data_IF_573231177458
#
_entry.id   IF_573231177458
#
_cell.length_a   1.000
_cell.length_b   1.000
_cell.length_c   1.000
_cell.angle_alpha   90.00
_cell.angle_beta   90.00
_cell.angle_gamma   90.00
#
_symmetry.space_group_name_H-M   'P 1'
#
loop_
_entity.id
_entity.type
_entity.pdbx_description
1 polymer ?
#
# COMPACT_ATOMS: atom_id res chain seq x y z
N UNK A 1 -3.94 24.76 3.75
CA UNK A 1 -3.02 23.92 2.37
C UNK A 1 -2.24 23.17 3.20
N UNK A 2 -2.13 22.27 3.44
CA UNK A 2 -1.24 20.85 3.96
C UNK A 2 0.27 21.40 3.47
N UNK A 3 1.40 21.54 4.13
CA UNK A 3 2.73 21.78 3.77
C UNK A 3 2.90 20.47 2.81
N UNK A 4 3.26 20.76 1.67
CA UNK A 4 4.07 19.48 0.99
C UNK A 4 5.67 19.13 0.85
N UNK A 5 5.58 17.85 1.59
CA UNK A 5 6.97 17.53 1.76
C UNK A 5 8.13 17.14 0.40
N UNK A 6 7.10 16.79 -0.38
CA UNK A 6 8.11 16.50 -1.61
C UNK A 6 8.28 17.57 -2.28
N UNK A 7 9.17 17.51 -2.75
CA UNK A 7 9.83 19.09 -3.85
C UNK A 7 9.33 18.62 -5.66
N UNK A 8 8.48 19.88 -6.04
CA UNK A 8 8.04 19.71 -7.45
C UNK A 8 9.09 18.98 -8.26
N UNK A 9 10.35 19.35 -8.35
CA UNK A 9 11.42 18.83 -8.58
C UNK A 9 11.91 17.44 -8.89
N UNK A 10 11.39 16.79 -7.40
CA UNK A 10 11.14 15.46 -7.24
C UNK A 10 10.76 14.63 -7.64
N UNK A 11 9.12 15.07 -7.98
CA UNK A 11 8.10 14.05 -7.68
C UNK A 11 7.23 14.87 -9.15
N UNK A 12 7.59 15.47 -10.17
CA UNK A 12 6.66 15.99 -10.89
C UNK A 12 6.54 15.55 -12.06
N UNK A 13 5.47 15.26 -12.97
CA UNK A 13 5.22 14.41 -13.83
C UNK A 13 6.38 14.72 -15.22
N UNK A 14 7.55 13.36 -15.86
CA UNK A 14 8.24 13.97 -16.58
C UNK A 14 9.68 14.13 -15.66
N UNK A 15 9.57 14.14 -14.70
CA UNK A 15 11.01 13.81 -13.95
C UNK A 15 11.10 12.58 -14.46
N UNK A 16 12.60 12.32 -14.39
CA UNK A 16 13.25 10.57 -13.95
C UNK A 16 13.84 10.33 -12.73
N UNK A 17 13.29 9.49 -11.86
CA UNK A 17 13.91 8.88 -10.68
C UNK A 17 15.19 7.98 -11.12
N UNK A 18 16.37 8.02 -11.01
CA UNK A 18 17.39 7.13 -11.10
C UNK A 18 17.61 6.05 -9.66
N UNK A 19 17.12 4.99 -10.33
CA UNK A 19 17.48 3.53 -9.13
C UNK A 19 18.58 2.90 -9.46
N UNK A 20 18.32 1.32 -9.47
CA UNK A 20 18.67 0.38 -10.40
C UNK A 20 18.24 0.76 -11.45
N UNK A 21 16.90 0.65 -11.81
CA UNK A 21 16.54 1.29 -13.33
C UNK A 21 15.72 2.68 -13.01
N UNK A 22 15.84 3.18 -14.35
CA UNK A 22 15.05 4.78 -14.30
C UNK A 22 13.93 4.62 -14.30
N UNK A 23 13.11 5.30 -13.72
CA UNK A 23 12.35 5.49 -13.54
C UNK A 23 11.06 6.83 -13.96
N UNK A 24 10.25 7.52 -15.01
CA UNK A 24 9.33 8.44 -15.09
C UNK A 24 8.49 8.30 -14.52
N UNK A 25 8.36 9.86 -13.78
CA UNK A 25 6.70 9.99 -13.07
C UNK A 25 5.89 10.43 -14.34
N UNK A 26 4.61 9.78 -13.82
CA UNK A 26 3.47 10.22 -15.12
C UNK A 26 2.87 10.51 -14.14
N UNK A 27 2.32 10.61 -12.73
CA UNK A 27 1.62 11.41 -12.01
C UNK A 27 1.40 11.32 -10.83
N UNK A 28 0.85 11.76 -9.96
CA UNK A 28 0.61 11.63 -8.12
C UNK A 28 -0.32 11.51 -8.14
N UNK A 29 -0.75 10.62 -6.82
CA UNK A 29 -1.78 9.80 -7.09
C UNK A 29 -2.01 10.37 -5.44
N UNK A 30 -1.01 10.19 -4.49
CA UNK A 30 -1.38 10.08 -2.88
C UNK A 30 -0.33 10.93 -2.33
N UNK A 31 -0.37 11.63 -1.04
CA UNK A 31 1.10 12.01 -0.47
C UNK A 31 0.08 11.75 1.34
N UNK A 32 0.73 10.95 2.07
CA UNK A 32 0.31 10.81 3.35
C UNK A 32 1.59 11.31 4.22
N UNK A 33 1.31 11.92 5.14
CA UNK A 33 2.36 12.61 6.43
C UNK A 33 1.63 12.09 7.76
N UNK A 34 3.09 11.41 8.18
CA UNK A 34 2.61 11.00 9.78
C UNK A 34 3.39 11.63 10.30
N UNK A 35 3.35 12.93 10.83
CA UNK A 35 3.79 13.59 11.76
C UNK A 35 3.17 13.66 13.53
N UNK A 36 4.63 13.27 13.55
CA UNK A 36 4.64 13.30 15.55
C UNK A 36 5.17 14.15 16.56
N UNK A 37 4.54 14.47 17.20
CA UNK A 37 5.81 15.25 18.53
C UNK A 37 6.44 14.71 19.21
N UNK A 38 8.05 15.05 19.58
CA UNK A 38 8.64 14.50 20.45
C UNK A 38 8.25 12.80 21.30
N UNK A 39 7.19 13.21 22.10
CA UNK A 39 7.37 12.59 23.36
C UNK A 39 5.95 11.25 22.81
N UNK A 40 5.64 10.93 21.36
CA UNK A 40 5.19 9.99 20.82
C UNK A 40 6.25 9.24 19.87
N UNK A 41 7.45 9.71 19.81
CA UNK A 41 8.70 9.14 18.66
C UNK A 41 9.53 8.05 19.85
N UNK A 42 8.86 8.00 21.24
CA UNK A 42 9.64 7.00 21.50
C UNK A 42 9.11 5.71 21.79
N UNK A 43 7.92 5.53 21.49
CA UNK A 43 6.95 3.94 21.23
C UNK A 43 6.52 3.71 19.77
N UNK A 44 6.11 4.29 18.87
CA UNK A 44 5.92 4.08 18.07
C UNK A 44 5.47 3.94 16.56
N UNK A 45 5.63 6.15 16.49
CA UNK A 45 5.78 6.41 14.74
C UNK A 45 7.13 7.80 14.59
N UNK A 46 7.27 7.01 13.36
CA UNK A 46 8.87 8.32 13.51
C UNK A 46 7.91 9.18 12.18
N UNK A 47 8.39 10.26 12.52
CA UNK A 47 7.62 11.16 11.00
C UNK A 47 8.20 10.85 10.03
N UNK A 48 7.11 10.78 9.19
CA UNK A 48 7.77 10.31 7.52
C UNK A 48 6.42 11.49 6.85
N UNK A 49 7.01 11.45 5.76
CA UNK A 49 5.94 11.62 4.34
C UNK A 49 6.58 10.71 3.34
N UNK A 50 5.32 10.19 2.60
CA UNK A 50 5.07 9.08 1.96
C UNK A 50 4.30 9.59 0.65
N UNK A 51 4.80 9.76 -0.45
CA UNK A 51 4.09 9.73 -1.67
C UNK A 51 4.08 8.49 -2.38
N UNK A 52 2.92 8.38 -3.04
CA UNK A 52 2.61 7.40 -4.26
C UNK A 52 2.43 8.28 -5.42
N UNK A 53 3.60 7.56 -6.62
CA UNK A 53 3.33 7.96 -7.82
C UNK A 53 3.47 7.17 -9.26
N UNK A 54 2.92 7.23 -9.89
CA UNK A 54 2.35 6.00 -11.13
C UNK A 54 3.87 6.26 -11.86
N UNK A 55 4.55 5.58 -12.32
CA UNK A 55 5.73 5.56 -12.96
C UNK A 55 5.90 4.64 -14.05
N UNK A 56 6.91 4.97 -14.73
CA UNK A 56 7.33 3.97 -15.98
C UNK A 56 8.79 3.80 -16.51
N UNK A 57 9.17 2.77 -16.74
CA UNK A 57 10.56 2.31 -16.74
C UNK A 57 11.09 3.10 -18.02
N UNK A 58 12.11 4.10 -18.08
CA UNK A 58 12.93 4.21 -19.26
C UNK A 58 13.44 3.31 -20.28
N UNK A 59 13.58 3.14 -21.22
CA UNK A 59 14.18 2.71 -22.04
C UNK A 59 13.84 0.67 -22.13
N UNK A 60 12.29 0.35 -21.39
CA UNK A 60 12.08 -0.58 -21.41
C UNK A 60 11.03 -1.03 -22.44
N UNK A 61 11.62 -2.54 -23.00
CA UNK A 61 10.62 -2.72 -24.43
C UNK A 61 10.15 -4.39 -24.26
N UNK A 62 8.87 -4.98 -23.60
CA UNK A 62 7.68 -3.83 -23.82
C UNK A 62 7.90 -3.13 -22.68
N UNK A 63 7.01 -1.83 -22.38
CA UNK A 63 6.87 -0.69 -21.48
C UNK A 63 6.51 -1.70 -20.25
N UNK A 64 7.30 -1.15 -19.02
CA UNK A 64 7.03 -1.69 -17.65
C UNK A 64 6.68 -0.04 -16.63
N UNK A 65 5.24 -0.66 -16.05
CA UNK A 65 4.70 0.32 -15.56
C UNK A 65 4.71 0.01 -14.11
N UNK A 66 4.47 0.91 -13.22
CA UNK A 66 4.79 0.58 -11.33
C UNK A 66 4.12 1.60 -10.85
N UNK A 67 4.14 1.30 -9.54
CA UNK A 67 3.56 2.38 -8.38
C UNK A 67 4.45 2.32 -7.47
N UNK A 68 5.39 3.78 -7.83
CA UNK A 68 6.10 3.91 -6.57
C UNK A 68 6.16 4.50 -5.72
N UNK A 69 6.44 4.18 -4.28
CA UNK A 69 6.26 4.81 -2.91
C UNK A 69 7.44 5.31 -2.83
N UNK A 70 7.49 7.09 -1.94
CA UNK A 70 8.88 7.25 -1.39
C UNK A 70 8.69 7.77 0.01
N UNK A 71 9.31 7.16 0.62
CA UNK A 71 9.21 7.35 2.28
C UNK A 71 10.19 8.32 2.27
N UNK A 72 9.90 9.28 3.07
CA UNK A 72 11.22 10.32 3.34
C UNK A 72 11.04 10.81 5.05
N UNK A 73 12.11 10.43 5.77
CA UNK A 73 12.24 11.36 7.27
C UNK A 73 11.63 12.68 7.09
N UNK A 74 10.76 13.27 8.13
CA UNK A 74 10.13 14.72 8.47
C UNK A 74 10.74 14.73 9.68
N UNK A 75 11.14 16.41 10.23
CA UNK A 75 11.16 16.92 11.28
C UNK A 75 10.10 16.49 12.27
N UNK A 76 9.88 16.41 13.43
CA UNK A 76 8.92 16.68 14.52
C UNK A 76 8.59 17.97 14.16
N UNK A 77 7.40 17.97 15.07
CA UNK A 77 6.34 19.25 15.09
C UNK A 77 7.61 19.88 16.04
N UNK A 78 8.60 19.84 16.81
CA UNK A 78 9.01 20.84 17.51
C UNK A 78 10.70 21.17 16.66
N UNK A 79 11.24 20.38 15.89
CA UNK A 79 11.95 20.27 15.02
C UNK A 79 11.70 21.04 13.63
N UNK A 80 10.67 21.12 13.31
CA UNK A 80 10.81 21.53 12.02
C UNK A 80 11.12 23.14 11.55
N UNK A 81 11.06 23.93 12.62
CA UNK A 81 12.14 25.54 12.48
C UNK A 81 13.45 25.29 13.23
N UNK A 82 13.94 24.77 13.29
CA UNK A 82 15.10 24.25 13.78
C UNK A 82 16.05 23.83 12.77
N UNK A 83 17.51 24.84 12.83
CA UNK A 83 18.75 24.74 11.87
C UNK A 83 18.64 23.39 11.47
N UNK A 84 19.42 23.05 9.72
CA UNK A 84 19.19 21.70 9.43
C UNK A 84 20.55 21.12 10.69
N UNK A 85 21.68 21.59 11.31
CA UNK A 85 22.39 21.02 11.83
C UNK A 85 21.41 19.99 13.33
N UNK A 86 20.63 20.63 13.76
CA UNK A 86 20.19 20.36 14.72
C UNK A 86 18.97 19.28 14.18
N UNK A 87 18.15 19.43 12.91
CA UNK A 87 17.08 18.16 12.98
C UNK A 87 18.20 16.87 12.21
N UNK A 88 19.25 17.15 11.47
CA UNK A 88 20.12 16.32 11.18
C UNK A 88 20.64 15.17 12.46
N UNK A 89 20.47 15.49 13.91
CA UNK A 89 20.53 14.69 14.73
C UNK A 89 19.62 13.88 15.15
N UNK A 90 18.69 14.09 14.53
CA UNK A 90 16.76 13.76 14.65
C UNK A 90 17.61 12.17 13.23
N UNK A 91 18.23 12.95 12.59
CA UNK A 91 18.09 11.23 11.47
C UNK A 91 18.63 10.25 12.05
N UNK A 92 17.49 9.37 11.41
CA UNK A 92 17.36 7.79 11.69
C UNK A 92 17.90 6.81 10.43
N UNK A 93 17.77 5.71 10.91
CA UNK A 93 17.96 4.35 9.60
C UNK A 93 16.72 3.71 9.36
N UNK A 94 15.93 3.79 8.57
CA UNK A 94 14.41 2.95 8.73
C UNK A 94 14.26 2.19 7.45
N UNK A 95 13.76 1.25 7.61
CA UNK A 95 12.86 0.75 6.09
C UNK A 95 11.58 0.33 6.25
N UNK A 96 10.65 0.62 5.79
CA UNK A 96 9.03 0.51 5.80
C UNK A 96 8.69 -0.81 5.60
N UNK A 97 7.63 -1.08 6.41
CA UNK A 97 7.25 -2.97 6.27
C UNK A 97 6.74 -2.98 4.83
N UNK A 98 6.25 -2.19 4.37
CA UNK A 98 5.79 -1.98 2.92
C UNK A 98 7.35 -2.81 2.25
N UNK A 99 8.21 -2.14 2.40
CA UNK A 99 9.44 -2.81 1.25
C UNK A 99 10.29 -4.43 2.36
N UNK A 100 9.72 -4.66 3.29
CA UNK A 100 10.24 -6.10 3.76
C UNK A 100 9.20 -6.86 3.82
N UNK A 101 7.58 -6.72 3.24
CA UNK A 101 6.42 -7.46 3.01
C UNK A 101 7.43 -7.83 1.50
N UNK A 102 7.10 -6.72 0.53
CA UNK A 102 7.71 -7.20 -1.07
C UNK A 102 8.82 -8.43 -0.87
N UNK A 103 9.98 -7.73 -0.13
CA UNK A 103 10.66 -8.37 -0.25
C UNK A 103 10.42 -10.33 -0.02
N UNK A 104 9.73 -10.28 0.77
CA UNK A 104 9.43 -11.65 1.64
C UNK A 104 8.57 -12.06 0.38
N UNK A 105 7.32 -11.53 0.28
CA UNK A 105 6.04 -12.13 -0.92
C UNK A 105 7.18 -12.54 -2.52
N UNK A 106 8.58 -11.37 -2.38
CA UNK A 106 8.85 -11.88 -3.83
C UNK A 106 9.54 -12.88 -3.40
N UNK A 107 10.29 -13.11 -1.88
CA UNK A 107 11.29 -14.42 -1.99
C UNK A 107 10.23 -15.57 -2.05
N UNK A 108 9.35 -15.79 -1.53
CA UNK A 108 7.83 -16.48 -1.66
C UNK A 108 7.05 -17.17 -3.10
N UNK A 109 7.89 -16.33 -4.87
CA UNK A 109 7.34 -16.69 -5.81
C UNK A 109 5.78 -15.92 -5.43
N UNK A 110 5.33 -15.29 -4.61
CA UNK A 110 4.10 -14.78 -4.92
C UNK A 110 3.05 -14.14 -6.50
N UNK A 111 2.59 -15.29 -6.33
CA UNK A 111 1.69 -15.23 -7.89
C UNK A 111 0.34 -14.07 -7.75
N UNK A 112 0.06 -13.54 -6.89
CA UNK A 112 -1.27 -12.96 -6.53
C UNK A 112 -1.12 -11.98 -5.70
N UNK A 113 0.41 -11.45 -5.76
CA UNK A 113 0.30 -9.86 -5.21
C UNK A 113 1.50 -9.37 -6.45
N UNK A 114 1.63 -7.72 -6.13
CA UNK A 114 2.73 -7.02 -7.50
C UNK A 114 4.29 -7.17 -6.97
N UNK A 115 4.78 -7.37 -7.95
CA UNK A 115 6.31 -7.76 -7.84
C UNK A 115 7.06 -6.26 -7.53
N UNK A 116 8.04 -7.05 -6.45
CA UNK A 116 9.04 -5.49 -6.44
C UNK A 116 9.70 -5.33 -7.51
N UNK A 117 9.58 -4.28 -8.19
CA UNK A 117 10.59 -4.20 -9.55
C UNK A 117 11.87 -3.22 -9.49
N UNK A 118 12.06 -2.53 -7.97
CA UNK A 118 12.55 -1.49 -7.99
C UNK A 118 12.76 -1.24 -6.38
N UNK A 119 14.19 -1.05 -5.82
CA UNK A 119 13.73 -0.47 -4.51
C UNK A 119 15.48 0.51 -4.17
N UNK A 120 15.50 1.47 -3.42
CA UNK A 120 16.61 2.14 -3.03
C UNK A 120 16.53 2.46 -1.27
N UNK A 121 17.41 2.67 -0.40
CA UNK A 121 17.47 3.01 0.61
C UNK A 121 18.75 3.44 0.75
N UNK A 122 18.52 4.68 0.76
CA UNK A 122 19.73 6.28 1.22
C UNK A 122 19.34 7.30 2.06
N UNK A 123 20.26 7.97 2.29
CA UNK A 123 20.16 8.85 3.40
C UNK A 123 19.63 9.96 2.60
N UNK A 124 18.94 11.37 3.03
CA UNK A 124 18.75 12.73 2.56
C UNK A 124 20.39 13.08 2.74
N UNK A 125 20.55 14.01 1.82
CA UNK A 125 21.27 15.02 1.82
C UNK A 125 21.12 16.17 2.69
N UNK A 126 22.70 17.08 2.22
CA UNK A 126 22.83 17.91 3.48
C UNK A 126 22.19 19.36 3.64
N UNK A 127 21.05 19.46 2.39
CA UNK A 127 20.07 20.25 2.44
C UNK A 127 18.30 19.82 2.32
N UNK A 128 18.55 18.73 2.75
CA UNK A 128 16.95 17.82 3.07
C UNK A 128 16.39 18.00 4.44
N UNK A 129 15.38 17.92 4.21
CA UNK A 129 14.29 17.87 5.72
C UNK A 129 14.89 17.80 6.75
N UNK A 130 15.27 16.82 6.43
CA UNK A 130 16.49 15.91 7.81
C UNK A 130 17.68 15.43 7.23
N UNK A 131 18.87 16.46 7.48
CA UNK A 131 19.47 15.76 7.30
C UNK A 131 20.80 14.23 7.17
N UNK A 132 20.96 13.71 6.37
CA UNK A 132 21.22 11.72 6.95
C UNK A 132 20.44 11.34 7.26
N UNK A 133 18.65 11.81 7.43
CA UNK A 133 17.72 10.79 7.48
C UNK A 133 17.20 10.13 6.54
N UNK A 134 16.85 9.36 7.02
CA UNK A 134 16.23 8.02 5.98
C UNK A 134 15.70 8.52 4.67
N UNK A 135 15.99 8.08 3.08
CA UNK A 135 15.20 8.11 2.19
C UNK A 135 14.67 7.02 1.21
N UNK A 136 13.69 6.45 1.22
CA UNK A 136 13.54 5.02 0.89
C UNK A 136 12.58 4.67 -0.35
N UNK A 137 12.87 4.55 -1.73
CA UNK A 137 11.82 3.91 -2.88
C UNK A 137 11.68 2.74 -2.42
N UNK A 138 10.46 2.52 -2.81
CA UNK A 138 10.02 1.09 -3.42
C UNK A 138 9.21 1.24 -4.75
N UNK A 139 9.08 0.40 -5.27
CA UNK A 139 8.32 0.19 -6.80
C UNK A 139 8.24 -1.07 -6.88
N UNK A 140 6.79 -0.73 -7.31
CA UNK A 140 6.06 -2.50 -6.91
C UNK A 140 5.34 -2.72 -8.78
N UNK A 141 4.91 -3.28 -9.36
CA UNK A 141 4.38 -3.73 -10.07
C UNK A 141 3.10 -2.94 -10.65
N UNK A 142 2.53 -2.69 -11.76
CA UNK A 142 1.45 -1.87 -12.15
C UNK A 142 0.62 -3.32 -12.53
N UNK A 143 0.06 -3.67 -11.72
CA UNK A 143 -1.22 -4.91 -12.22
C UNK A 143 -2.47 -4.58 -13.00
N UNK A 144 -1.92 -5.19 -14.47
CA UNK A 144 -3.25 -5.16 -15.62
C UNK A 144 -4.37 -6.33 -15.21
N UNK A 145 -5.85 -5.50 -15.10
CA UNK A 145 -6.77 -6.21 -14.46
C UNK A 145 -8.02 -5.48 -14.11
N UNK A 146 -8.92 -6.04 -14.04
CA UNK A 146 -10.32 -5.23 -13.50
C UNK A 146 -10.27 -4.83 -11.86
N UNK A 147 -9.93 -3.54 -11.42
CA UNK A 147 -10.51 -3.61 -10.23
C UNK A 147 -11.22 -3.22 -9.46
N UNK A 148 -12.18 -3.70 -8.19
CA UNK A 148 -13.22 -4.57 -8.33
C UNK A 148 -14.10 -3.32 -7.36
N UNK A 149 -13.41 -1.85 -7.03
CA UNK A 149 -13.93 -1.08 -6.19
C UNK A 149 -13.59 0.78 -7.00
N UNK A 150 -13.51 1.65 -6.27
CA UNK A 150 -12.99 3.02 -5.94
C UNK A 150 -13.73 3.56 -4.94
N UNK A 151 -13.02 4.36 -4.50
CA UNK A 151 -13.10 5.30 -2.96
C UNK A 151 -14.59 5.37 -2.59
N UNK A 152 -15.20 5.38 -3.88
CA UNK A 152 -16.71 5.64 -3.85
C UNK A 152 -17.34 4.44 -3.59
N UNK A 153 -17.72 3.44 -4.32
CA UNK A 153 -18.54 2.39 -3.98
C UNK A 153 -17.43 0.71 -4.61
N UNK A 154 -18.16 -0.17 -4.26
CA UNK A 154 -17.83 -1.62 -4.67
C UNK A 154 -18.66 -1.89 -5.77
N UNK A 155 -19.31 -1.00 -6.91
CA UNK A 155 -20.52 -1.64 -7.49
C UNK A 155 -19.47 -2.44 -9.13
N UNK A 156 -18.16 -1.96 -9.12
CA UNK A 156 -18.03 -2.79 -10.03
C UNK A 156 -17.84 -4.44 -9.83
N UNK A 157 -17.70 -4.72 -8.67
CA UNK A 157 -17.69 -6.19 -8.33
C UNK A 157 -18.99 -6.35 -8.04
N UNK A 158 -20.26 -5.78 -7.66
CA UNK A 158 -21.67 -6.45 -7.70
C UNK A 158 -21.98 -5.82 -9.34
N UNK A 159 -22.05 -5.61 -10.03
CA UNK A 159 -22.07 -5.66 -11.28
C UNK A 159 -21.69 -6.94 -12.45
N UNK A 160 -20.97 -7.98 -11.57
CA UNK A 160 -20.65 -8.89 -11.97
C UNK A 160 -21.35 -10.37 -12.01
N UNK A 161 -21.20 -11.32 -12.93
CA UNK A 161 -21.82 -12.16 -13.19
C UNK A 161 -21.22 -13.11 -11.58
N UNK A 162 -22.25 -13.97 -11.59
CA UNK A 162 -22.40 -14.11 -10.01
C UNK A 162 -21.30 -15.32 -9.30
N UNK A 163 -21.26 -16.23 -11.00
CA UNK A 163 -20.13 -16.72 -10.89
C UNK A 163 -18.46 -16.78 -10.93
N UNK A 164 -18.75 -15.11 -11.34
CA UNK A 164 -17.04 -14.37 -11.24
C UNK A 164 -17.08 -13.94 -9.73
N UNK A 165 -18.34 -13.34 -9.44
CA UNK A 165 -18.47 -12.92 -8.11
C UNK A 165 -17.76 -14.27 -7.14
N UNK A 166 -18.42 -15.48 -7.13
CA UNK A 166 -18.05 -16.76 -6.08
C UNK A 166 -16.35 -16.74 -6.50
N UNK A 167 -15.58 -16.78 -7.93
CA UNK A 167 -14.55 -17.17 -7.90
C UNK A 167 -13.12 -16.11 -7.11
N UNK A 168 -14.08 -14.68 -7.34
CA UNK A 168 -13.08 -13.77 -6.73
C UNK A 168 -13.00 -13.98 -5.19
N UNK A 169 -14.36 -14.86 -4.31
CA UNK A 169 -14.21 -14.72 -3.23
C UNK A 169 -13.34 -15.85 -2.73
N UNK A 170 -13.19 -17.49 -3.48
CA UNK A 170 -12.48 -18.56 -3.52
C UNK A 170 -11.25 -18.19 -3.37
N UNK A 171 -10.96 -17.33 -4.53
CA UNK A 171 -9.40 -16.74 -4.83
C UNK A 171 -9.07 -16.05 -3.60
N UNK A 172 -9.65 -15.17 -3.14
CA UNK A 172 -9.57 -14.02 -1.80
C UNK A 172 -9.20 -15.09 -0.68
N UNK A 173 -10.02 -15.99 -0.58
CA UNK A 173 -9.49 -16.62 0.65
C UNK A 173 -8.37 -17.26 0.69
N UNK A 174 -8.25 -18.00 -0.59
CA UNK A 174 -7.18 -19.11 -0.83
C UNK A 174 -5.86 -18.17 -0.54
N UNK A 175 -5.61 -17.14 -1.47
CA UNK A 175 -4.73 -15.95 -1.36
C UNK A 175 -4.54 -15.59 0.11
N UNK A 176 -5.24 -15.15 0.71
CA UNK A 176 -5.28 -14.31 2.21
C UNK A 176 -4.68 -15.39 3.33
N UNK A 177 -5.23 -16.48 3.28
CA UNK A 177 -4.96 -17.48 4.13
C UNK A 177 -3.51 -18.00 3.38
N UNK A 178 -3.05 -17.57 2.17
CA UNK A 178 -1.24 -17.97 2.25
C UNK A 178 -0.90 -17.20 2.33
N UNK A 179 -0.98 -15.35 2.60
CA UNK A 179 -0.69 -14.46 3.00
C UNK A 179 -0.23 -14.80 4.53
N UNK A 180 -1.23 -14.83 5.36
CA UNK A 180 -1.43 -15.45 6.55
C UNK A 180 0.05 -16.08 7.12
N UNK A 181 0.24 -17.25 6.12
CA UNK A 181 1.29 -18.24 6.36
C UNK A 181 2.62 -17.81 6.28
N UNK A 182 2.37 -16.28 5.60
CA UNK A 182 3.75 -16.04 5.37
C UNK A 182 3.77 -14.65 5.90
N UNK A 183 3.35 -14.81 7.23
CA UNK A 183 3.53 -13.82 8.16
C UNK A 183 3.40 -12.04 7.68
N UNK A 184 2.86 -12.07 6.16
CA UNK A 184 2.15 -10.69 6.28
C UNK A 184 0.80 -10.61 5.34
N UNK A 185 0.35 -9.36 5.76
CA UNK A 185 -0.85 -8.89 5.64
C UNK A 185 -1.23 -7.64 4.77
N UNK A 186 -1.78 -7.00 3.57
CA UNK A 186 -1.69 -6.08 3.48
C UNK A 186 -3.02 -5.34 4.75
N UNK A 187 -2.84 -3.95 4.98
CA UNK A 187 -3.64 -3.39 5.73
C UNK A 187 -4.99 -3.22 5.27
N UNK A 188 -5.00 -3.08 3.64
CA UNK A 188 -5.89 -2.16 2.49
C UNK A 188 -6.27 -3.43 2.20
N UNK A 189 -7.73 -4.09 1.98
CA UNK A 189 -8.09 -5.31 1.43
C UNK A 189 -9.80 -5.17 1.26
N UNK A 190 -9.62 -3.91 0.77
CA UNK A 190 -11.31 -2.90 0.01
C UNK A 190 -11.06 -3.30 -1.59
N UNK A 191 -12.54 -3.44 -2.11
CA UNK A 191 -12.54 -3.79 -3.62
C UNK A 191 -11.84 -2.59 -4.68
N UNK A 192 -11.30 -1.34 -3.54
CA UNK A 192 -10.53 -0.95 -4.29
C UNK A 192 -9.10 -1.37 -4.31
N UNK A 193 -8.74 -1.97 -3.45
CA UNK A 193 -6.95 -2.68 -3.11
C UNK A 193 -7.04 -3.90 -4.06
N UNK A 194 -8.32 -4.28 -4.51
CA UNK A 194 -8.68 -5.59 -5.13
C UNK A 194 -8.22 -5.47 -6.76
N UNK A 195 -7.57 -6.40 -7.52
CA UNK A 195 -7.44 -6.35 -9.13
C UNK A 195 -7.98 -7.87 -9.44
N UNK A 196 -9.12 -8.28 -10.17
CA UNK A 196 -9.64 -9.18 -10.75
C UNK A 196 -8.67 -9.46 -12.03
N UNK A 197 -8.24 -10.37 -12.08
CA UNK A 197 -7.01 -11.04 -13.59
C UNK A 197 -8.31 -12.21 -14.18
N UNK A 198 -9.03 -11.86 -15.32
CA UNK A 198 -9.89 -13.08 -16.11
C UNK A 198 -9.16 -13.81 -16.69
N UNK A 199 -7.68 -13.75 -17.29
CA UNK A 199 -7.27 -14.78 -18.02
C UNK A 199 -6.68 -15.59 -16.99
N UNK A 200 -6.61 -15.43 -15.76
CA UNK A 200 -5.15 -15.98 -14.78
C UNK A 200 -6.60 -16.82 -13.38
N UNK A 201 -7.94 -16.42 -13.65
CA UNK A 201 -8.77 -16.38 -12.68
C UNK A 201 -8.04 -15.84 -11.39
N UNK A 202 -7.23 -15.07 -11.17
CA UNK A 202 -6.47 -14.39 -10.11
C UNK A 202 -6.75 -13.10 -9.44
N UNK A 203 -6.90 -12.95 -8.12
CA UNK A 203 -7.63 -11.98 -7.48
C UNK A 203 -5.89 -11.70 -6.80
N UNK A 204 -5.77 -9.83 -7.23
CA UNK A 204 -4.46 -9.43 -6.71
C UNK A 204 -4.43 -8.67 -5.70
N UNK A 205 -3.83 -8.85 -4.67
CA UNK A 205 -3.55 -7.49 -3.53
C UNK A 205 -2.42 -6.73 -3.78
N UNK A 206 -3.11 -5.37 -4.18
CA UNK A 206 -2.50 -3.92 -4.80
C UNK A 206 -1.99 -3.25 -3.97
N UNK A 207 -2.56 -3.01 -3.35
CA UNK A 207 -2.42 -1.63 -1.84
C UNK A 207 -1.32 -2.43 -0.58
N UNK A 208 -0.35 -2.38 -0.91
CA UNK A 208 0.87 -2.81 0.36
C UNK A 208 1.60 -1.59 1.30
N UNK A 209 0.28 -0.50 1.39
CA UNK A 209 0.63 0.51 2.12
C UNK A 209 0.66 0.12 3.86
N UNK A 210 1.44 0.04 4.94
CA UNK A 210 1.32 0.13 6.01
C UNK A 210 1.20 -1.60 6.05
N UNK A 211 1.63 -2.69 5.71
CA UNK A 211 1.35 -3.81 5.61
C UNK A 211 1.53 -4.03 7.05
N UNK A 212 0.66 -5.26 7.65
CA UNK A 212 0.54 -6.13 9.21
C UNK A 212 1.88 -7.33 8.81
N UNK A 213 2.62 -7.27 10.06
CA UNK A 213 3.19 -8.95 10.18
C UNK A 213 2.12 -9.26 11.21
N UNK A 214 1.58 -11.07 10.62
CA UNK A 214 1.11 -11.50 11.65
C UNK A 214 2.03 -12.17 12.49
N UNK A 215 1.83 -12.12 13.74
CA UNK A 215 2.70 -12.72 15.22
C UNK A 215 1.50 -13.64 14.90
N UNK A 216 0.39 -13.81 14.79
CA UNK A 216 -0.06 -15.13 15.62
C UNK A 216 -1.48 -15.24 14.52
N UNK A 217 -1.48 -16.18 13.63
CA UNK A 217 -2.80 -16.30 12.60
C UNK A 217 -3.93 -16.80 13.33
N UNK A 218 -4.60 -15.42 12.83
CA UNK A 218 -6.39 -15.64 13.26
C UNK A 218 -7.04 -16.72 12.28
N UNK A 219 -7.78 -17.86 12.50
CA UNK A 219 -8.82 -18.87 12.26
C UNK A 219 -9.67 -17.80 10.91
N UNK A 220 -10.06 -18.41 9.76
CA UNK A 220 -10.66 -17.85 8.80
C UNK A 220 -11.87 -17.84 9.13
N UNK A 221 -12.43 -16.02 9.23
CA UNK A 221 -14.00 -15.98 9.46
C UNK A 221 -14.60 -15.27 7.98
N UNK A 222 -15.77 -15.40 7.84
CA UNK A 222 -15.78 -14.66 6.28
C UNK A 222 -16.68 -13.13 7.00
N UNK A 223 -16.03 -12.42 7.97
CA UNK A 223 -15.98 -11.49 7.80
C UNK A 223 -15.08 -10.68 7.42
N UNK A 224 -13.81 -10.85 6.36
CA UNK A 224 -12.91 -11.03 6.32
C UNK A 224 -13.46 -10.20 4.43
N UNK A 225 -14.33 -11.09 3.69
CA UNK A 225 -15.62 -11.21 3.04
C UNK A 225 -16.57 -9.41 2.82
N UNK A 226 -17.35 -9.21 3.84
CA UNK A 226 -17.45 -8.30 4.56
C UNK A 226 -16.65 -6.84 4.68
N UNK A 227 -15.54 -7.05 5.16
CA UNK A 227 -14.54 -6.09 5.45
C UNK A 227 -14.15 -5.60 4.49
N UNK A 228 -14.21 -6.74 2.87
CA UNK A 228 -13.30 -6.07 2.36
C UNK A 228 -14.61 -5.78 0.79
N UNK A 229 -15.89 -5.69 1.13
CA UNK A 229 -16.82 -5.37 0.64
C UNK A 229 -17.35 -6.56 -0.65
N UNK A 230 -16.68 -7.83 -0.44
CA UNK A 230 -17.19 -8.97 -1.06
C UNK A 230 -18.78 -9.50 -0.86
N UNK A 231 -18.90 -9.34 0.26
CA UNK A 231 -20.46 -9.66 1.16
C UNK A 231 -21.34 -8.40 1.52
N UNK A 232 -22.67 -7.78 0.88
CA UNK A 232 -23.00 -7.42 1.51
C UNK A 232 -24.34 -7.83 2.97
N UNK A 233 -24.59 -6.71 3.65
CA UNK A 233 -25.48 -7.57 4.28
C UNK A 233 -26.87 -7.49 3.89
N UNK A 234 -27.93 -8.55 4.77
CA UNK A 234 -28.73 -8.69 3.99
C UNK A 234 -29.95 -7.07 4.21
N UNK A 235 -30.83 -6.63 2.91
CA UNK A 235 -31.76 -5.51 2.76
C UNK A 235 -32.47 -5.56 4.10
N UNK A 236 -31.55 -5.01 5.23
CA UNK A 236 -32.42 -4.87 6.89
C UNK A 236 -32.57 -3.62 7.55
N UNK A 237 -33.55 -2.60 7.61
CA UNK A 237 -33.10 -1.43 8.36
C UNK A 237 -32.34 -1.60 10.05
N UNK A 238 -32.41 -2.70 9.92
CA UNK A 238 -32.29 -2.76 11.83
C UNK A 238 -30.99 -3.98 11.72
N UNK A 239 -30.41 -3.89 11.12
CA UNK A 239 -29.15 -4.86 11.18
C UNK A 239 -27.92 -3.71 11.78
N UNK A 240 -27.96 -3.91 13.38
CA UNK A 240 -26.56 -3.36 13.58
C UNK A 240 -25.53 -4.13 13.71
N UNK A 241 -24.58 -3.31 13.46
CA UNK A 241 -23.16 -3.62 12.81
C UNK A 241 -22.50 -4.23 14.33
N UNK A 242 -22.81 -3.51 15.43
CA UNK A 242 -22.49 -3.83 17.11
C UNK A 242 -23.40 -5.12 17.26
N UNK A 243 -23.71 -5.88 16.54
CA UNK A 243 -24.38 -7.13 17.36
C UNK A 243 -23.97 -8.50 15.86
N UNK A 244 -23.20 -7.85 15.46
CA UNK A 244 -22.89 -8.94 14.33
C UNK A 244 -22.56 -10.11 15.10
N UNK A 245 -23.11 -11.63 15.17
CA UNK A 245 -22.31 -12.62 15.49
C UNK A 245 -21.64 -13.81 14.85
N UNK A 246 -21.13 -13.04 13.86
CA UNK A 246 -19.76 -13.70 13.15
C UNK A 246 -21.00 -14.59 12.06
N UNK A 247 -21.93 -14.46 11.62
CA UNK A 247 -22.60 -15.21 10.72
C UNK A 247 -22.87 -14.49 9.41
N UNK A 248 -22.94 -15.21 8.56
CA UNK A 248 -23.03 -14.58 7.10
C UNK A 248 -24.29 -15.35 6.39
N UNK A 249 -25.29 -15.65 7.28
CA UNK A 249 -26.43 -16.57 6.95
C UNK A 249 -27.52 -14.99 6.16
N UNK A 250 -27.83 -15.71 4.84
CA UNK A 250 -29.34 -14.43 4.40
C UNK A 250 -28.39 -13.21 3.54
N UNK A 251 -27.17 -13.27 3.90
CA UNK A 251 -26.44 -12.25 3.17
C UNK A 251 -25.88 -12.21 1.87
N UNK A 252 -26.08 -11.12 0.91
CA UNK A 252 -25.73 -11.49 -0.66
C UNK A 252 -24.73 -11.79 -1.33
N UNK A 253 -24.51 -12.88 -1.25
CA UNK A 253 -23.74 -13.34 -2.04
C UNK A 253 -23.58 -13.55 -4.04
#
# INVERSE_FOLDING_TARGET
MSPRWFGQDEVSPGIVIELENRWRVLSHEEEVVMQAGERNTATQCRPYACILLKVRQVGSRPPVYGNMRIYKQIPTEETVGDRPEVRAKRARVWVPLELKAYRQLMLKDSTFTPRLLDSLEEKQDADSLVPGGFMVWVVSEEVSGIRLGDEESDDIFWSMERNVRQQIRDSFKENYLKMVSWEWIPFYCHCEDLIWVPGTSTLFFVNWFMPDEVVAPDDWEDRFFYASGLLRPPASSTFPIQIWNNSVEGWQG
#
